data_IF_750381620038
#
_entry.id   IF_750381620038
#
_cell.length_a   1.000
_cell.length_b   1.000
_cell.length_c   1.000
_cell.angle_alpha   90.00
_cell.angle_beta   90.00
_cell.angle_gamma   90.00
#
_symmetry.space_group_name_H-M   'P 1'
#
loop_
_entity.id
_entity.type
_entity.pdbx_description
1 polymer ?
#
# COMPACT_ATOMS: atom_id res chain seq x y z
N UNK A 1 15.83 16.57 1.37
CA UNK A 1 15.55 15.64 2.37
C UNK A 1 14.25 15.33 1.75
N UNK A 2 13.57 14.21 1.62
CA UNK A 2 12.10 13.54 1.56
C UNK A 2 11.84 13.20 2.88
N UNK A 3 10.74 13.60 3.07
CA UNK A 3 10.05 13.44 4.19
C UNK A 3 8.90 12.13 4.10
N UNK A 4 8.24 11.63 4.78
CA UNK A 4 7.17 9.87 4.60
C UNK A 4 6.23 10.91 3.63
N UNK A 5 5.96 9.82 2.58
CA UNK A 5 4.85 10.13 1.69
C UNK A 5 3.63 10.40 2.62
N UNK A 6 3.57 9.65 3.21
CA UNK A 6 2.15 9.78 4.26
C UNK A 6 2.33 10.01 6.04
N UNK A 7 1.91 11.13 5.94
CA UNK A 7 2.22 11.42 7.44
C UNK A 7 1.42 10.84 8.30
N UNK A 8 0.37 10.85 8.29
CA UNK A 8 -0.64 9.71 9.14
C UNK A 8 -1.46 8.81 8.62
N UNK A 9 -0.83 7.41 9.05
CA UNK A 9 -0.80 6.59 8.35
C UNK A 9 -2.15 6.21 8.36
N UNK A 10 -3.38 6.23 9.64
CA UNK A 10 -4.64 6.52 9.86
C UNK A 10 -5.58 6.71 8.84
N UNK A 11 -5.08 8.02 8.20
CA UNK A 11 -6.18 8.39 6.94
C UNK A 11 -6.18 7.72 5.93
N UNK A 12 -4.91 6.53 5.44
CA UNK A 12 -5.04 5.70 4.25
C UNK A 12 -5.80 4.63 4.44
N UNK A 13 -6.35 3.84 5.65
CA UNK A 13 -6.78 2.74 5.99
C UNK A 13 -8.18 2.99 5.08
N UNK A 14 -8.58 1.84 4.85
CA UNK A 14 -9.71 1.57 3.93
C UNK A 14 -9.39 2.24 2.29
N UNK A 15 -8.50 3.16 2.36
CA UNK A 15 -8.50 3.39 0.97
C UNK A 15 -7.88 2.70 0.09
N UNK A 16 -8.00 2.86 -1.39
CA UNK A 16 -7.20 1.97 -2.17
C UNK A 16 -5.97 2.44 -2.30
N UNK A 17 -5.44 0.87 -3.08
CA UNK A 17 -4.41 1.01 -3.28
C UNK A 17 -3.95 0.09 -4.76
N UNK A 18 -2.41 1.38 -5.40
CA UNK A 18 -2.36 0.57 -6.59
C UNK A 18 -0.68 0.48 -6.97
N UNK A 19 -0.17 -0.04 -7.96
CA UNK A 19 0.84 -0.83 -7.82
C UNK A 19 1.78 0.47 -8.42
N UNK A 20 3.07 0.33 -8.83
CA UNK A 20 3.73 1.87 -9.06
C UNK A 20 3.20 1.95 -11.25
N UNK A 21 2.74 0.89 -11.54
CA UNK A 21 2.55 0.92 -12.41
C UNK A 21 0.84 1.07 -13.04
N UNK A 22 -0.07 1.31 -11.74
CA UNK A 22 -1.23 2.06 -12.23
C UNK A 22 -2.44 1.33 -11.32
N UNK A 23 -1.94 -0.13 -11.50
CA UNK A 23 -2.83 -1.24 -11.78
C UNK A 23 -3.55 -1.19 -10.09
N UNK A 24 -4.74 -1.52 -9.86
CA UNK A 24 -5.24 -1.79 -8.86
C UNK A 24 -4.92 -2.66 -7.86
N UNK A 25 -4.82 -2.71 -6.67
CA UNK A 25 -4.22 -4.09 -6.13
C UNK A 25 -5.36 -4.25 -5.11
N UNK A 26 -5.76 -3.42 -4.21
CA UNK A 26 -7.13 -3.77 -3.22
C UNK A 26 -7.11 -2.64 -2.13
N UNK A 27 -7.53 -2.44 -0.77
CA UNK A 27 -7.41 -1.51 -0.31
C UNK A 27 -6.42 -1.60 1.02
N UNK A 28 -5.94 -0.90 1.81
CA UNK A 28 -5.13 -1.02 2.98
C UNK A 28 -6.04 -1.34 4.26
N UNK A 29 -6.37 -2.19 4.90
CA UNK A 29 -7.20 -3.15 5.59
C UNK A 29 -6.53 -2.23 7.05
N UNK A 30 -5.54 -2.55 7.11
CA UNK A 30 -4.69 -1.73 8.63
C UNK A 30 -3.03 -1.44 8.70
N UNK A 31 -3.06 -0.83 9.71
CA UNK A 31 -1.82 -0.52 9.56
C UNK A 31 -0.70 -1.71 10.67
N UNK A 32 0.64 -1.64 10.55
CA UNK A 32 1.02 -2.89 11.35
C UNK A 32 2.37 -2.44 11.34
N UNK A 33 2.78 -1.57 12.58
CA UNK A 33 4.30 -1.04 12.72
C UNK A 33 4.78 -0.47 11.72
N UNK A 34 5.73 -0.94 11.35
CA UNK A 34 6.43 -0.17 9.83
C UNK A 34 5.79 -0.92 8.58
N UNK A 35 4.83 -1.62 8.47
CA UNK A 35 4.33 -2.29 7.46
C UNK A 35 2.66 -2.08 7.24
N UNK A 36 2.35 -2.10 6.45
CA UNK A 36 0.35 -1.88 6.16
C UNK A 36 -0.14 -2.99 5.35
N UNK A 37 -1.43 -3.29 6.06
CA UNK A 37 -1.85 -5.03 5.58
C UNK A 37 -3.09 -4.26 4.66
N UNK A 38 -2.53 -5.05 3.38
CA UNK A 38 -3.38 -5.15 1.96
C UNK A 38 -4.28 -5.99 1.79
N UNK A 39 -5.35 -5.92 1.59
CA UNK A 39 -6.37 -6.95 0.81
C UNK A 39 -6.38 -6.89 0.02
N UNK A 40 -6.68 -7.85 -1.11
CA UNK A 40 -6.73 -7.56 -2.71
C UNK A 40 -8.09 -8.00 -2.51
N UNK A 41 -8.63 -7.98 -3.94
CA UNK A 41 -10.12 -7.89 -4.65
C UNK A 41 -10.17 -9.57 -4.47
N UNK A 42 -9.04 -10.67 -4.51
CA UNK A 42 -9.05 -12.01 -4.70
C UNK A 42 -8.65 -12.71 -3.38
N UNK A 43 -9.06 -11.82 -2.40
CA UNK A 43 -8.52 -12.26 -1.01
C UNK A 43 -7.67 -12.57 -0.68
N UNK A 44 -6.08 -12.45 -1.07
CA UNK A 44 -4.66 -12.17 -0.78
C UNK A 44 -4.50 -11.64 0.27
N UNK A 45 -3.63 -11.63 0.86
CA UNK A 45 -3.48 -10.61 2.21
C UNK A 45 -1.91 -10.11 1.70
N UNK A 46 -1.69 -9.14 2.14
CA UNK A 46 -0.09 -8.16 1.70
C UNK A 46 -0.28 -7.72 2.69
N UNK A 47 1.75 -8.16 3.93
CA UNK A 47 2.29 -6.91 4.33
C UNK A 47 3.60 -6.21 3.66
N UNK A 48 2.95 -4.80 3.66
CA UNK A 48 4.11 -4.29 2.50
C UNK A 48 4.46 -3.23 3.55
N UNK A 49 6.15 -3.00 3.38
CA UNK A 49 6.72 -1.99 4.17
C UNK A 49 6.28 -1.14 3.69
N UNK A 50 6.09 0.20 4.91
CA UNK A 50 5.80 1.78 4.72
C UNK A 50 6.39 2.31 3.99
N UNK A 51 7.83 1.89 4.00
CA UNK A 51 8.89 2.64 2.88
C UNK A 51 8.75 2.13 1.29
N UNK A 52 7.61 0.68 1.37
CA UNK A 52 7.38 0.77 -0.18
C UNK A 52 6.18 2.28 -0.93
N UNK A 53 5.48 2.96 0.23
CA UNK A 53 4.34 3.59 -0.11
C UNK A 53 4.87 4.80 -0.91
N UNK A 54 4.77 4.94 -2.19
CA UNK A 54 5.25 6.30 -2.94
C UNK A 54 4.72 7.56 -3.05
N UNK A 55 3.43 7.27 -2.62
CA UNK A 55 2.73 8.82 -2.68
C UNK A 55 1.30 7.94 -2.41
N UNK A 56 0.37 9.77 -1.44
CA UNK A 56 -0.96 9.58 -1.40
C UNK A 56 -1.87 10.81 -1.92
N UNK A 57 -2.84 10.67 -2.35
CA UNK A 57 -3.15 11.79 -3.37
C UNK A 57 -4.54 12.35 -2.44
N UNK A 58 -4.61 11.67 -1.37
CA UNK A 58 -6.26 11.74 -0.62
C UNK A 58 -7.51 10.61 -0.77
N UNK A 59 -7.41 9.82 -2.11
CA UNK A 59 -8.18 8.50 -2.17
C UNK A 59 -7.89 7.31 -2.57
N UNK A 60 -6.34 7.84 -3.17
CA UNK A 60 -5.24 6.10 -3.63
C UNK A 60 -4.16 6.02 -3.34
N UNK A 61 -3.66 5.35 -2.70
CA UNK A 61 -2.01 5.09 -2.34
C UNK A 61 -1.66 3.91 -3.77
N UNK A 62 -0.51 5.46 -4.05
CA UNK A 62 0.47 4.35 -4.80
C UNK A 62 2.31 3.91 -3.96
N UNK A 63 1.70 2.57 -4.62
CA UNK A 63 3.06 1.93 -4.44
C UNK A 63 4.30 2.36 -5.27
N UNK A 64 5.54 1.96 -4.68
CA UNK A 64 6.76 1.99 -5.76
C UNK A 64 7.44 0.61 -5.83
N UNK A 65 6.08 -0.06 -6.55
CA UNK A 65 6.28 -1.45 -6.74
C UNK A 65 5.47 -2.16 -7.48
N UNK A 66 5.72 -2.73 -8.92
CA UNK A 66 5.10 -2.88 -9.79
C UNK A 66 4.28 -4.29 -9.27
N UNK A 67 3.33 -4.70 -9.88
CA UNK A 67 1.91 -5.47 -9.41
C UNK A 67 2.95 -7.16 -9.32
N UNK A 68 3.70 -7.41 -10.43
CA UNK A 68 4.17 -8.71 -9.92
C UNK A 68 5.26 -8.93 -9.25
N UNK A 69 5.87 -8.08 -7.85
CA UNK A 69 6.55 -7.89 -6.95
C UNK A 69 5.97 -8.21 -5.90
N UNK A 70 4.64 -8.04 -5.94
CA UNK A 70 3.98 -8.17 -4.90
C UNK A 70 3.60 -9.52 -4.04
N UNK A 71 3.84 -10.47 -4.53
CA UNK A 71 4.10 -12.05 -3.95
C UNK A 71 4.91 -11.78 -3.07
N UNK A 72 6.43 -11.35 -3.31
CA UNK A 72 6.85 -11.23 -2.13
C UNK A 72 7.30 -11.02 -0.63
N UNK A 73 5.53 -10.24 -0.52
CA UNK A 73 4.86 -9.64 0.76
C UNK A 73 3.58 -10.14 0.71
N UNK A 74 3.15 -11.24 0.05
CA UNK A 74 2.22 -12.00 0.28
C UNK A 74 2.01 -12.94 2.02
N UNK A 75 1.42 -13.01 2.36
CA UNK A 75 1.12 -13.53 3.18
C UNK A 75 0.71 -14.75 3.76
#
# INVERSE_FOLDING_TARGET
MQGPAVLQWDKVIHKGIRSSNGEPIGYIAAEDGDSIIVLSSHFNEYQIPKACVNAFDGSQVYLDLPFNELEQYRV
#
